data_IF_925016059902
#
_entry.id   IF_925016059902
#
_cell.length_a   1.000
_cell.length_b   1.000
_cell.length_c   1.000
_cell.angle_alpha   90.00
_cell.angle_beta   90.00
_cell.angle_gamma   90.00
#
_symmetry.space_group_name_H-M   'P 1'
#
loop_
_entity.id
_entity.type
_entity.pdbx_description
1 polymer ?
#
# COMPACT_ATOMS: atom_id res chain seq x y z
N UNK A 1 -17.96 26.36 -8.15
CA UNK A 1 -17.95 25.81 -9.24
C UNK A 1 -18.25 24.13 -8.87
N UNK A 2 -18.73 23.65 -10.08
CA UNK A 2 -19.17 22.75 -10.30
C UNK A 2 -17.71 21.56 -10.24
N UNK A 3 -17.54 20.64 -9.35
CA UNK A 3 -16.59 19.87 -8.99
C UNK A 3 -17.03 18.74 -9.48
N UNK A 4 -16.69 17.85 -11.56
CA UNK A 4 -17.67 16.70 -11.56
C UNK A 4 -16.82 15.54 -10.59
N UNK A 5 -15.70 15.67 -9.99
CA UNK A 5 -15.87 14.41 -9.11
C UNK A 5 -15.99 14.59 -7.87
N UNK A 6 -16.84 15.13 -7.46
CA UNK A 6 -17.74 14.96 -6.52
C UNK A 6 -19.19 15.55 -7.06
N UNK A 7 -19.35 15.74 -7.95
CA UNK A 7 -21.04 15.83 -8.54
C UNK A 7 -21.27 14.75 -9.43
N UNK A 8 -19.97 13.59 -9.66
CA UNK A 8 -20.39 12.51 -10.47
C UNK A 8 -19.77 11.62 -9.83
N UNK A 9 -20.24 10.44 -10.30
CA UNK A 9 -19.77 8.48 -9.68
C UNK A 9 -18.71 8.34 -10.30
N UNK A 10 -18.37 8.77 -11.74
CA UNK A 10 -17.48 8.17 -13.08
C UNK A 10 -16.46 8.17 -12.74
N UNK A 11 -15.94 9.83 -12.35
CA UNK A 11 -14.78 10.05 -12.27
C UNK A 11 -13.53 9.96 -11.10
N UNK A 12 -14.55 9.41 -9.78
CA UNK A 12 -14.20 8.95 -8.67
C UNK A 12 -14.03 7.94 -9.12
N UNK A 13 -14.79 6.56 -10.00
CA UNK A 13 -14.55 5.25 -10.13
C UNK A 13 -13.71 5.29 -11.38
N UNK A 14 -13.59 6.18 -12.23
CA UNK A 14 -12.05 5.71 -12.89
C UNK A 14 -10.69 5.98 -12.31
N UNK A 15 -10.96 6.76 -11.91
CA UNK A 15 -9.37 7.35 -10.66
C UNK A 15 -8.93 6.22 -9.85
N UNK A 16 -9.90 5.79 -9.31
CA UNK A 16 -9.91 4.31 -8.69
C UNK A 16 -9.46 3.37 -9.31
N UNK A 17 -10.18 2.72 -10.38
CA UNK A 17 -9.63 2.17 -11.04
C UNK A 17 -8.34 2.23 -11.25
N UNK A 18 -7.75 2.99 -11.70
CA UNK A 18 -6.42 3.22 -12.67
C UNK A 18 -5.38 3.61 -11.44
N UNK A 19 -5.92 3.73 -11.02
CA UNK A 19 -4.76 3.58 -9.20
C UNK A 19 -4.63 2.64 -8.64
N UNK A 20 -6.07 1.67 -8.52
CA UNK A 20 -5.89 -0.03 -7.81
C UNK A 20 -4.68 -0.95 -9.32
N UNK A 21 -5.13 -0.40 -10.06
CA UNK A 21 -4.72 -1.03 -10.95
C UNK A 21 -3.20 -1.11 -11.22
N UNK A 22 -2.83 0.14 -11.16
CA UNK A 22 -0.90 0.67 -11.18
C UNK A 22 -0.47 -0.22 -10.14
N UNK A 23 -1.11 0.28 -8.67
CA UNK A 23 -0.33 -0.22 -7.75
C UNK A 23 -0.13 -1.71 -7.68
N UNK A 24 -1.02 -3.25 -8.30
CA UNK A 24 -0.56 -4.22 -8.56
C UNK A 24 0.23 -4.35 -9.77
N UNK A 25 0.07 -3.47 -10.61
CA UNK A 25 1.30 -4.07 -11.67
C UNK A 25 2.90 -2.94 -11.08
N UNK A 26 2.80 -2.36 -10.65
CA UNK A 26 3.94 -1.93 -9.87
C UNK A 26 4.59 -2.94 -8.82
N UNK A 27 3.85 -3.07 -7.96
CA UNK A 27 3.64 -4.26 -7.25
C UNK A 27 4.53 -5.46 -8.08
N UNK A 28 3.85 -5.66 -8.95
CA UNK A 28 4.44 -6.94 -9.98
C UNK A 28 6.17 -6.94 -10.48
N UNK A 29 6.10 -5.69 -11.31
CA UNK A 29 7.09 -5.05 -11.89
C UNK A 29 8.80 -5.01 -10.54
N UNK A 30 8.00 -4.27 -9.49
CA UNK A 30 8.99 -4.16 -8.40
C UNK A 30 9.56 -5.81 -7.67
N UNK A 31 8.41 -6.53 -7.61
CA UNK A 31 9.09 -7.51 -7.21
C UNK A 31 9.61 -8.80 -8.37
N UNK A 32 9.25 -8.61 -10.10
CA UNK A 32 10.20 -9.38 -11.00
C UNK A 32 11.88 -8.42 -10.84
N UNK A 33 12.03 -7.31 -10.54
CA UNK A 33 13.26 -6.62 -10.58
C UNK A 33 14.30 -7.01 -9.52
N UNK A 34 13.15 -7.21 -8.20
CA UNK A 34 14.21 -8.13 -7.18
C UNK A 34 14.49 -9.11 -7.48
N UNK A 35 13.66 -10.26 -8.22
CA UNK A 35 14.47 -11.44 -8.31
C UNK A 35 15.60 -11.71 -9.39
N UNK A 36 16.28 -10.34 -9.94
CA UNK A 36 17.83 -10.45 -10.60
C UNK A 36 18.25 -10.00 -9.79
N UNK A 37 19.08 -8.96 -9.62
CA UNK A 37 20.37 -9.16 -8.89
C UNK A 37 19.89 -8.62 -7.23
N UNK A 38 19.08 -7.61 -7.41
CA UNK A 38 18.36 -6.77 -6.34
C UNK A 38 18.10 -7.75 -4.86
N UNK A 39 17.45 -9.36 -5.51
CA UNK A 39 17.53 -10.02 -4.00
C UNK A 39 18.70 -10.60 -3.30
N UNK A 40 19.89 -10.19 -4.22
CA UNK A 40 21.29 -10.69 -3.14
C UNK A 40 21.92 -9.22 -2.43
N UNK A 41 21.38 -8.04 -2.65
CA UNK A 41 21.54 -6.92 -2.26
C UNK A 41 20.54 -6.44 -1.27
N UNK A 42 19.39 -6.62 -1.66
CA UNK A 42 18.42 -6.10 -0.31
C UNK A 42 18.00 -7.50 -0.45
N UNK A 43 18.15 -7.98 0.71
CA UNK A 43 16.70 -9.33 0.94
C UNK A 43 16.15 -8.96 2.35
N UNK A 44 14.66 -9.32 1.77
CA UNK A 44 13.53 -9.22 2.86
C UNK A 44 12.73 -10.05 2.97
N UNK A 45 12.74 -10.82 4.77
CA UNK A 45 12.45 -11.75 4.95
C UNK A 45 11.23 -12.24 4.59
N UNK A 46 10.79 -13.80 4.13
CA UNK A 46 9.02 -13.80 3.62
C UNK A 46 8.87 -13.29 1.92
N UNK A 47 8.16 -12.96 2.31
CA UNK A 47 7.15 -12.20 1.48
C UNK A 47 7.55 -10.49 0.53
N UNK A 48 8.04 -10.07 -0.48
CA UNK A 48 7.93 -8.68 -0.78
C UNK A 48 6.56 -7.73 -0.59
N UNK A 49 5.57 -8.66 -0.48
CA UNK A 49 4.17 -8.13 -0.64
C UNK A 49 3.89 -8.47 0.85
N UNK A 50 3.25 -7.26 1.91
CA UNK A 50 2.94 -7.03 3.21
C UNK A 50 1.77 -7.55 3.15
N UNK A 51 0.91 -7.40 2.35
CA UNK A 51 -0.94 -7.82 2.62
C UNK A 51 -0.97 -9.35 2.42
N UNK A 52 -1.26 -10.11 3.62
CA UNK A 52 -1.10 -11.56 3.27
C UNK A 52 -2.18 -11.92 2.14
N UNK A 53 -3.32 -11.28 1.98
CA UNK A 53 -4.03 -11.75 0.89
C UNK A 53 -3.49 -11.81 -0.29
N UNK A 54 -2.29 -11.13 -0.83
CA UNK A 54 -1.74 -11.20 -2.53
C UNK A 54 -0.68 -11.77 -2.13
N UNK A 55 0.14 -12.12 -1.16
CA UNK A 55 1.41 -12.80 -1.21
C UNK A 55 1.51 -13.86 -1.91
N UNK A 56 1.13 -14.96 -1.99
CA UNK A 56 0.97 -15.80 -2.87
C UNK A 56 0.97 -15.56 -4.52
N UNK A 57 0.45 -14.39 -4.79
CA UNK A 57 0.18 -14.33 -6.26
C UNK A 57 1.24 -13.62 -6.57
N UNK A 58 1.48 -12.78 -6.13
CA UNK A 58 2.87 -11.77 -6.48
C UNK A 58 3.69 -12.54 -6.26
N UNK A 59 4.29 -13.41 -5.10
CA UNK A 59 5.52 -13.87 -5.30
C UNK A 59 5.69 -15.26 -6.32
N UNK A 60 4.41 -15.28 -6.96
CA UNK A 60 4.02 -15.80 -8.27
C UNK A 60 4.66 -15.30 -9.51
N UNK A 61 4.42 -13.76 -9.08
CA UNK A 61 4.27 -13.36 -10.22
C UNK A 61 3.27 -13.12 -11.49
N UNK A 62 1.97 -13.61 -10.91
CA UNK A 62 1.16 -13.60 -11.92
C UNK A 62 0.64 -12.37 -12.02
N UNK A 63 0.19 -12.30 -13.51
CA UNK A 63 -0.06 -10.94 -14.05
C UNK A 63 -1.83 -10.74 -13.74
N UNK A 64 -2.58 -11.83 -14.27
CA UNK A 64 -3.71 -11.75 -13.56
C UNK A 64 -3.73 -12.27 -12.55
N UNK A 65 -4.78 -12.31 -11.38
CA UNK A 65 -4.89 -12.73 -10.15
C UNK A 65 -6.69 -12.57 -10.35
N UNK A 66 -7.35 -13.65 -10.10
CA UNK A 66 -9.25 -13.20 -9.97
C UNK A 66 -9.74 -12.89 -8.65
N UNK A 67 -8.79 -12.70 -7.64
CA UNK A 67 -9.12 -12.23 -6.23
C UNK A 67 -8.73 -10.51 -6.66
N UNK A 68 -7.80 -9.81 -6.99
CA UNK A 68 -7.59 -8.74 -7.09
C UNK A 68 -8.61 -8.14 -7.97
N UNK A 69 -8.99 -8.79 -8.98
CA UNK A 69 -10.24 -8.20 -9.97
C UNK A 69 -11.78 -8.35 -9.08
N UNK A 70 -11.78 -9.49 -8.20
CA UNK A 70 -12.75 -9.46 -7.15
C UNK A 70 -12.54 -8.28 -6.55
N UNK A 71 -11.57 -8.12 -5.76
CA UNK A 71 -11.64 -6.65 -5.04
C UNK A 71 -11.89 -5.54 -5.55
N UNK A 72 -11.23 -5.44 -7.06
CA UNK A 72 -11.82 -3.80 -7.74
C UNK A 72 -13.09 -3.85 -7.86
N UNK A 73 -14.07 -5.11 -8.63
CA UNK A 73 -15.11 -4.75 -8.53
C UNK A 73 -15.95 -5.05 -7.45
N UNK A 74 -15.55 -5.27 -6.52
CA UNK A 74 -16.39 -4.91 -4.72
C UNK A 74 -15.98 -3.35 -4.10
N UNK A 75 -15.12 -3.16 -4.29
CA UNK A 75 -14.30 -1.75 -4.32
C UNK A 75 -14.97 -0.81 -5.09
N UNK A 76 -15.26 -0.67 -6.29
CA UNK A 76 -16.48 0.06 -6.77
C UNK A 76 -17.50 -0.20 -6.51
N UNK A 77 -18.41 -1.34 -6.53
CA UNK A 77 -19.63 -1.55 -5.41
C UNK A 77 -19.69 -0.68 -4.32
N UNK A 78 -18.41 -0.99 -3.51
CA UNK A 78 -19.04 0.11 -2.30
C UNK A 78 -18.82 1.66 -2.69
N UNK A 79 -17.57 1.64 -3.36
CA UNK A 79 -17.87 3.27 -4.03
C UNK A 79 -19.76 3.89 -4.57
N UNK A 80 -20.39 3.18 -5.58
CA UNK A 80 -21.06 3.05 -5.85
C UNK A 80 -22.03 3.26 -5.03
N UNK A 81 -21.83 2.65 -3.82
CA UNK A 81 -23.04 2.73 -2.42
C UNK A 81 -22.76 3.78 -1.89
N UNK A 82 -21.39 3.83 -1.27
CA UNK A 82 -21.23 5.39 -0.85
C UNK A 82 -21.85 6.65 -1.46
N UNK A 83 -21.90 6.60 -2.82
CA UNK A 83 -22.47 7.70 -3.56
C UNK A 83 -23.85 7.67 -3.15
N UNK A 84 -24.53 6.40 -3.61
CA UNK A 84 -26.40 6.31 -3.66
C UNK A 84 -26.57 7.00 -1.98
N UNK A 85 -25.64 6.74 -1.49
CA UNK A 85 -26.14 7.10 0.30
C UNK A 85 -25.90 8.44 0.22
N UNK A 86 -24.92 9.26 -0.26
CA UNK A 86 -24.78 10.56 -0.36
C UNK A 86 -25.49 11.38 -0.83
N UNK A 87 -26.27 11.10 -1.80
CA UNK A 87 -27.51 11.43 -2.74
C UNK A 87 -28.66 11.33 -1.86
N UNK A 88 -28.37 10.42 -1.12
CA UNK A 88 -30.03 9.88 -0.42
C UNK A 88 -29.89 11.23 0.85
N UNK A 89 -29.20 11.77 1.51
CA UNK A 89 -29.25 12.72 2.47
C UNK A 89 -29.23 12.88 3.85
N UNK A 90 -28.87 11.05 4.54
CA UNK A 90 -28.55 10.79 5.79
C UNK A 90 -26.81 11.61 5.90
N UNK A 91 -25.96 11.18 4.74
CA UNK A 91 -24.81 11.34 5.11
C UNK A 91 -23.73 12.27 4.02
N UNK A 92 -24.45 13.52 3.43
CA UNK A 92 -23.79 14.24 1.36
C UNK A 92 -22.14 13.89 2.02
N UNK A 93 -21.84 14.08 2.73
CA UNK A 93 -19.96 13.43 3.04
C UNK A 93 -19.63 12.29 2.91
N UNK A 94 -20.16 11.68 3.11
CA UNK A 94 -19.93 10.23 2.96
C UNK A 94 -18.95 9.49 1.96
N UNK A 95 -19.39 9.81 0.48
CA UNK A 95 -19.05 9.97 -0.43
C UNK A 95 -17.51 10.02 -0.33
N UNK A 96 -16.98 11.77 -0.58
CA UNK A 96 -15.89 12.15 -0.66
C UNK A 96 -15.14 11.48 0.48
N UNK A 97 -15.27 11.43 2.11
CA UNK A 97 -14.88 10.77 3.09
C UNK A 97 -14.15 8.97 2.68
N UNK A 98 -14.86 8.36 1.76
CA UNK A 98 -15.16 7.26 1.29
C UNK A 98 -13.87 7.40 0.11
N UNK A 99 -14.09 8.22 -1.08
CA UNK A 99 -13.23 7.93 -2.16
C UNK A 99 -11.66 8.47 -1.79
N UNK A 100 -11.76 9.43 -0.74
CA UNK A 100 -10.68 9.96 -0.23
C UNK A 100 -9.38 8.84 0.73
N UNK A 101 -10.48 8.04 1.01
CA UNK A 101 -10.16 6.93 2.12
C UNK A 101 -9.21 5.75 0.97
N UNK A 102 -10.02 5.78 0.27
CA UNK A 102 -9.19 4.83 -1.29
C UNK A 102 -8.14 5.74 -1.96
N UNK A 103 -8.49 7.00 -2.93
CA UNK A 103 -7.39 7.57 -3.62
C UNK A 103 -5.94 8.04 -2.00
N UNK A 104 -5.87 8.42 -1.63
CA UNK A 104 -5.25 9.02 -0.72
C UNK A 104 -4.14 7.62 0.29
N UNK A 105 -5.01 6.89 0.44
CA UNK A 105 -4.26 5.66 0.34
C UNK A 105 -3.22 5.03 -0.58
N UNK A 106 -3.63 4.81 -1.35
CA UNK A 106 -3.36 3.92 -2.82
C UNK A 106 -1.95 5.44 -3.05
N UNK A 107 -2.33 6.27 -3.06
CA UNK A 107 -1.28 7.42 -3.41
C UNK A 107 -0.11 7.35 -2.51
N UNK A 108 -0.15 6.62 -1.07
CA UNK A 108 1.10 7.03 -0.13
C UNK A 108 1.80 5.59 -0.48
N UNK A 109 0.92 4.47 -1.12
CA UNK A 109 1.35 3.52 -1.29
C UNK A 109 2.49 3.85 -2.32
N UNK A 110 1.76 4.77 -3.94
CA UNK A 110 2.74 4.65 -4.74
C UNK A 110 3.78 5.14 -4.83
N UNK A 111 3.88 6.13 -3.71
CA UNK A 111 5.15 7.00 -2.93
C UNK A 111 6.08 5.28 -3.14
N UNK A 112 5.73 4.80 -2.32
CA UNK A 112 6.48 3.64 -1.84
C UNK A 112 7.17 2.94 -3.00
N UNK A 113 6.16 2.46 -4.18
CA UNK A 113 6.38 1.48 -5.33
C UNK A 113 7.22 2.14 -6.06
N UNK A 114 7.44 4.03 -6.11
CA UNK A 114 8.04 4.65 -6.94
C UNK A 114 9.61 4.24 -5.93
N UNK A 115 10.31 4.67 -4.97
CA UNK A 115 11.26 4.52 -4.49
C UNK A 115 11.85 3.28 -4.36
N UNK A 116 10.98 2.04 -4.14
CA UNK A 116 11.14 0.67 -4.37
C UNK A 116 11.26 0.19 -5.58
N UNK A 117 10.66 0.94 -7.15
CA UNK A 117 10.80 0.98 -8.25
C UNK A 117 12.49 1.38 -9.19
N UNK A 118 12.70 2.60 -8.07
CA UNK A 118 14.08 2.98 -8.77
C UNK A 118 15.38 2.51 -7.59
N UNK A 119 15.08 2.16 -6.81
CA UNK A 119 15.88 1.26 -5.68
C UNK A 119 16.54 0.14 -6.40
N UNK A 120 15.59 -0.78 -6.72
CA UNK A 120 15.80 -2.08 -8.04
C UNK A 120 16.33 -2.37 -9.10
N UNK A 121 15.70 -0.85 -9.63
CA UNK A 121 16.16 -0.38 -10.48
C UNK A 121 17.48 -0.34 -10.97
N UNK A 122 18.10 0.95 -9.77
CA UNK A 122 19.46 1.12 -9.72
C UNK A 122 20.39 0.16 -9.52
N UNK A 123 19.84 -0.62 -8.42
CA UNK A 123 20.43 -2.12 -7.78
C UNK A 123 21.01 -3.25 -9.30
N UNK A 124 20.13 -3.17 -9.92
CA UNK A 124 19.92 -3.94 -10.79
C UNK A 124 20.34 -3.41 -12.23
N UNK A 125 21.11 -2.18 -12.40
CA UNK A 125 21.76 -1.28 -13.58
C UNK A 125 23.32 -0.50 -13.55
N UNK A 126 23.28 -0.39 -12.44
CA UNK A 126 24.01 0.63 -11.54
C UNK A 126 25.22 -0.20 -10.84
N UNK A 127 26.58 0.24 -10.01
CA UNK A 127 27.41 0.06 -9.29
C UNK A 127 27.34 0.60 -8.09
N UNK A 128 26.20 1.72 -8.16
CA UNK A 128 26.17 2.69 -7.15
C UNK A 128 25.60 2.46 -5.42
N UNK A 129 24.48 0.99 -5.39
CA UNK A 129 24.15 0.37 -4.62
C UNK A 129 25.24 -0.85 -4.19
N UNK A 130 26.15 -0.82 -3.17
CA UNK A 130 26.95 -1.88 -2.76
C UNK A 130 26.49 -2.69 -1.27
N UNK A 131 27.33 -3.89 -0.79
CA UNK A 131 27.21 -4.65 -0.06
C UNK A 131 25.73 -4.97 0.40
N UNK A 132 25.35 -5.42 1.36
CA UNK A 132 24.00 -6.67 1.73
C UNK A 132 23.14 -5.82 3.01
N UNK A 133 22.02 -5.97 2.87
CA UNK A 133 20.80 -5.10 3.50
C UNK A 133 19.96 -6.25 3.67
N UNK A 134 19.53 -7.15 5.05
CA UNK A 134 18.35 -7.50 5.18
C UNK A 134 17.40 -7.35 6.15
N UNK A 135 16.63 -6.94 5.79
CA UNK A 135 15.25 -7.03 6.18
C UNK A 135 14.46 -7.66 6.91
N UNK A 136 14.14 -7.80 8.34
CA UNK A 136 13.41 -8.68 8.74
C UNK A 136 11.53 -8.16 8.68
N UNK A 137 11.16 -9.11 9.13
CA UNK A 137 9.80 -8.64 8.46
C UNK A 137 8.79 -7.74 9.55
N UNK A 138 8.95 -7.88 10.83
CA UNK A 138 8.56 -6.92 11.88
C UNK A 138 9.43 -5.59 10.99
N UNK A 139 10.50 -5.12 10.84
CA UNK A 139 10.89 -3.96 10.87
C UNK A 139 10.48 -3.30 9.28
N UNK A 140 10.20 -4.23 8.32
CA UNK A 140 9.44 -4.21 6.86
C UNK A 140 8.19 -3.71 7.00
N UNK A 141 7.31 -4.05 8.20
CA UNK A 141 5.84 -3.31 8.61
C UNK A 141 6.39 -2.63 9.57
N UNK A 142 7.19 -2.20 10.56
CA UNK A 142 7.47 -0.82 10.76
C UNK A 142 7.83 0.20 10.03
N UNK A 143 8.65 -0.18 8.88
CA UNK A 143 8.94 1.33 7.99
C UNK A 143 7.62 1.57 7.23
N UNK A 144 6.63 0.65 7.20
CA UNK A 144 5.55 0.91 6.15
C UNK A 144 4.47 1.52 7.29
N UNK A 145 4.72 1.39 8.46
CA UNK A 145 3.74 2.01 9.41
C UNK A 145 4.18 3.46 9.61
N UNK A 146 5.87 3.56 9.52
CA UNK A 146 5.86 5.20 9.91
C UNK A 146 5.53 6.14 8.67
N UNK A 147 5.78 5.46 7.28
CA UNK A 147 5.62 5.98 6.43
C UNK A 147 4.08 6.30 5.67
N UNK A 148 3.25 5.56 6.42
CA UNK A 148 1.69 5.84 6.59
C UNK A 148 0.94 6.48 7.64
N UNK A 149 1.65 6.51 8.71
CA UNK A 149 1.43 7.54 9.97
C UNK A 149 1.93 9.21 9.03
N UNK A 150 2.76 9.57 8.95
CA UNK A 150 3.69 10.31 8.37
C UNK A 150 2.15 10.94 6.91
N UNK A 151 2.34 10.28 6.02
CA UNK A 151 0.80 10.44 5.20
C UNK A 151 -0.63 10.96 5.99
N UNK A 152 -0.65 10.11 7.29
CA UNK A 152 -2.09 10.60 7.97
C UNK A 152 -1.55 11.77 8.66
N UNK A 153 -0.30 12.22 8.86
CA UNK A 153 -0.32 13.23 9.71
C UNK A 153 -0.38 14.34 8.53
N UNK A 154 0.26 14.27 7.53
CA UNK A 154 0.17 14.98 6.44
C UNK A 154 -0.84 15.67 6.00
N UNK A 155 -1.92 14.55 5.80
CA UNK A 155 -3.71 14.96 5.44
C UNK A 155 -4.22 15.22 6.49
N UNK A 156 -3.98 14.84 7.38
CA UNK A 156 -4.64 15.79 9.04
C UNK A 156 -4.48 17.02 8.65
N UNK A 157 -3.23 17.89 8.54
CA UNK A 157 -2.81 18.97 9.00
C UNK A 157 -3.87 19.54 7.78
N UNK A 158 -3.26 18.77 6.47
CA UNK A 158 -4.17 19.74 5.25
C UNK A 158 -5.74 19.84 5.77
N UNK A 159 -6.47 18.71 6.25
CA UNK A 159 -7.60 19.09 6.82
C UNK A 159 -7.88 19.69 7.51
N UNK A 160 -6.93 19.76 9.07
CA UNK A 160 -7.48 21.11 9.75
C UNK A 160 -7.59 22.49 9.07
N UNK A 161 -6.66 22.97 8.16
CA UNK A 161 -7.18 23.86 7.13
C UNK A 161 -8.03 24.34 6.12
N UNK A 162 -8.40 22.89 5.53
CA UNK A 162 -9.81 23.00 4.18
C UNK A 162 -10.99 22.58 5.31
N UNK A 163 -10.89 21.70 6.27
CA UNK A 163 -12.15 21.00 6.55
C UNK A 163 -12.91 19.97 5.33
N UNK A 164 -12.19 19.56 4.76
CA UNK A 164 -12.36 18.86 3.88
C UNK A 164 -12.19 17.21 4.12
N UNK A 165 -13.69 16.49 3.53
CA UNK A 165 -13.97 15.16 4.30
C UNK A 165 -13.21 14.04 3.44
N UNK A 166 -12.66 14.54 2.29
CA UNK A 166 -11.97 13.86 0.86
C UNK A 166 -10.84 13.30 2.17
N UNK A 167 -9.68 14.69 2.41
CA UNK A 167 -8.26 14.11 3.24
C UNK A 167 -8.72 13.83 4.72
N UNK A 168 -10.01 13.96 5.77
CA UNK A 168 -9.96 12.80 6.56
C UNK A 168 -10.41 11.52 6.40
N UNK A 169 -10.73 11.16 5.37
CA UNK A 169 -10.67 9.79 4.65
C UNK A 169 -9.31 8.88 4.32
N UNK A 170 -8.63 9.83 4.19
CA UNK A 170 -7.38 9.23 3.72
C UNK A 170 -6.66 9.21 5.04
N UNK A 171 -6.41 10.30 6.08
CA UNK A 171 -6.22 9.96 7.57
C UNK A 171 -6.71 9.09 8.20
N UNK A 172 -8.05 8.75 7.98
CA UNK A 172 -8.51 7.71 9.00
C UNK A 172 -8.13 5.89 8.34
N UNK A 173 -7.45 6.03 6.80
CA UNK A 173 -7.13 4.83 6.00
C UNK A 173 -5.93 4.74 6.21
N UNK A 174 -4.87 5.83 6.64
CA UNK A 174 -3.63 6.10 6.60
C UNK A 174 -3.27 5.37 7.89
N UNK A 175 -4.36 5.90 9.03
CA UNK A 175 -4.03 5.54 10.64
C UNK A 175 -4.14 3.99 10.81
N UNK A 176 -5.42 3.72 10.05
CA UNK A 176 -5.92 2.54 10.44
C UNK A 176 -4.89 1.03 9.87
N UNK A 177 -4.61 1.55 8.66
CA UNK A 177 -3.62 0.68 8.08
C UNK A 177 -2.16 0.52 8.54
N UNK A 178 -1.67 1.75 9.21
CA UNK A 178 -0.44 1.76 10.24
C UNK A 178 -0.45 1.35 10.81
N UNK A 179 -1.59 1.33 11.84
CA UNK A 179 -1.72 0.62 13.23
C UNK A 179 -1.41 -0.70 13.24
N UNK A 180 -2.57 -1.39 11.72
CA UNK A 180 -2.40 -2.63 11.43
C UNK A 180 -1.26 -2.88 10.80
N UNK A 181 -0.32 -2.47 10.62
CA UNK A 181 1.00 -2.91 10.42
C UNK A 181 1.89 -2.75 11.47
N UNK A 182 1.81 -2.05 12.37
CA UNK A 182 2.07 -2.54 13.77
C UNK A 182 2.20 -3.37 14.88
N UNK A 183 0.56 -3.94 14.70
CA UNK A 183 0.17 -5.44 15.36
C UNK A 183 0.68 -6.45 14.64
N UNK A 184 0.70 -6.24 12.82
CA UNK A 184 1.72 -7.12 12.19
C UNK A 184 3.20 -7.45 12.67
N UNK A 185 3.61 -6.51 13.09
CA UNK A 185 4.94 -6.40 13.57
C UNK A 185 5.16 -6.71 14.79
N UNK A 186 4.38 -6.75 15.71
CA UNK A 186 4.99 -7.21 17.21
C UNK A 186 4.50 -8.99 16.72
N UNK A 187 3.84 -9.50 16.11
CA UNK A 187 4.26 -11.00 15.53
C UNK A 187 4.93 -11.97 15.26
N UNK A 188 6.05 -12.12 15.98
CA UNK A 188 7.06 -12.84 15.97
C UNK A 188 7.02 -14.10 14.89
N UNK A 189 7.49 -14.21 13.70
CA UNK A 189 7.57 -15.42 12.99
C UNK A 189 8.00 -16.71 13.92
N UNK A 190 7.22 -17.99 14.24
CA UNK A 190 7.84 -18.84 14.74
C UNK A 190 9.38 -19.42 14.45
N UNK A 191 9.99 -19.12 14.10
CA UNK A 191 11.60 -19.47 13.73
C UNK A 191 12.38 -18.64 13.75
N UNK A 192 13.11 -18.21 15.24
CA UNK A 192 14.58 -18.44 15.44
C UNK A 192 14.92 -19.85 15.81
N UNK A 193 14.93 -20.76 15.04
CA UNK A 193 16.07 -21.64 15.03
C UNK A 193 17.15 -20.77 15.95
N UNK A 194 17.28 -21.77 17.05
CA UNK A 194 17.95 -21.45 18.01
C UNK A 194 19.84 -21.66 17.54
N UNK A 195 20.53 -20.50 17.32
CA UNK A 195 21.44 -20.73 17.05
C UNK A 195 22.31 -21.52 18.03
N UNK A 196 22.81 -22.82 18.54
CA UNK A 196 23.53 -23.65 19.08
C UNK A 196 25.15 -22.73 18.74
N UNK A 197 25.73 -22.63 20.23
CA UNK A 197 26.69 -22.27 20.15
C UNK A 197 27.59 -23.36 19.50
N UNK A 198 28.68 -23.06 18.89
CA UNK A 198 29.83 -23.87 18.33
C UNK A 198 30.70 -24.47 18.81
N UNK A 199 30.48 -25.72 19.20
CA UNK A 199 31.40 -26.40 20.41
C UNK A 199 32.90 -26.00 19.95
N UNK A 200 33.70 -25.01 20.41
CA UNK A 200 35.07 -25.62 20.37
C UNK A 200 35.53 -26.55 20.91
N UNK A 201 36.32 -27.06 20.25
CA UNK A 201 37.04 -28.49 20.09
C UNK A 201 38.55 -27.65 19.81
#
# INVERSE_FOLDING_TARGET
MPNPFFDSLWPGMVAWSILYISDYSLTIICAHLRRVRANQIIVIEGSYELTPYYQRDIDSLKLFSPRFLVALVWSLFLLALAWALAISQPLPQLYDFVLGSMILLELAIHVRHFRNLFLYWSVNHTDEVRGRIEYSRPLAYRMSSYDLLAFAGLFFLLFAFTQNWFLLGGVATCLSTALKHRKLAKKRPASTVAVQPSEQT
#
